data_IF_301788707149
#
_entry.id   IF_301788707149
#
_cell.length_a   1.000
_cell.length_b   1.000
_cell.length_c   1.000
_cell.angle_alpha   90.00
_cell.angle_beta   90.00
_cell.angle_gamma   90.00
#
_symmetry.space_group_name_H-M   'P 1'
#
loop_
_entity.id
_entity.type
_entity.pdbx_description
1 polymer ?
#
# COMPACT_ATOMS: atom_id res chain seq x y z
N UNK A 1 1.76 26.81 42.96
CA UNK A 1 1.93 25.65 44.13
C UNK A 1 3.33 25.22 44.19
N UNK A 2 3.67 24.73 45.13
CA UNK A 2 5.11 23.92 46.03
C UNK A 2 5.89 23.61 44.73
N UNK A 3 5.65 22.84 43.66
CA UNK A 3 6.26 22.76 42.31
C UNK A 3 6.39 24.30 41.57
N UNK A 4 5.82 25.38 41.59
CA UNK A 4 6.28 26.81 40.89
C UNK A 4 7.13 27.35 41.82
N UNK A 5 7.00 27.29 43.31
CA UNK A 5 7.97 27.68 44.38
C UNK A 5 9.39 27.26 44.34
N UNK A 6 9.57 25.81 43.94
CA UNK A 6 10.77 24.98 43.92
C UNK A 6 11.55 25.14 42.27
N UNK A 7 10.30 25.59 41.75
CA UNK A 7 11.41 26.19 40.62
C UNK A 7 12.16 27.06 39.88
N UNK A 8 11.63 28.02 41.25
CA UNK A 8 11.78 29.36 41.14
C UNK A 8 12.96 29.74 42.11
N UNK A 9 13.24 28.52 43.26
CA UNK A 9 14.69 28.53 44.00
C UNK A 9 15.57 28.17 43.15
N UNK A 10 16.65 28.53 44.04
CA UNK A 10 18.31 28.56 43.74
C UNK A 10 19.02 27.71 44.78
N UNK A 11 20.38 26.98 44.11
CA UNK A 11 21.20 26.00 44.95
C UNK A 11 22.30 26.60 45.95
N UNK A 12 22.13 27.75 46.09
CA UNK A 12 23.24 28.64 46.58
C UNK A 12 23.83 28.42 47.84
N UNK A 13 22.76 27.98 48.72
CA UNK A 13 23.05 27.36 50.21
C UNK A 13 23.84 25.83 50.50
N UNK A 14 24.26 25.39 48.82
CA UNK A 14 25.00 24.22 48.77
C UNK A 14 26.42 24.45 48.37
N UNK A 15 26.67 25.77 48.58
CA UNK A 15 28.00 26.84 48.31
C UNK A 15 28.63 27.53 49.55
N UNK A 16 27.84 27.52 50.63
CA UNK A 16 27.94 28.24 51.76
C UNK A 16 27.71 27.08 52.71
N UNK A 17 28.72 27.48 53.80
CA UNK A 17 29.05 26.26 55.07
C UNK A 17 27.86 26.78 56.31
N UNK A 18 27.43 28.19 56.28
CA UNK A 18 26.60 28.25 57.34
C UNK A 18 25.29 28.03 57.22
N UNK A 19 25.05 28.17 55.46
CA UNK A 19 23.46 27.39 55.10
C UNK A 19 23.58 25.83 55.46
N UNK A 20 24.69 25.33 55.17
CA UNK A 20 25.00 23.77 55.04
C UNK A 20 24.75 23.05 57.17
N UNK A 21 25.09 23.82 57.70
CA UNK A 21 25.14 23.68 59.03
C UNK A 21 23.98 23.86 60.09
N UNK A 22 23.16 24.90 58.88
CA UNK A 22 21.66 24.94 59.74
C UNK A 22 20.79 23.69 58.98
N UNK A 23 21.54 22.66 57.69
CA UNK A 23 20.42 21.95 57.05
C UNK A 23 21.06 20.75 57.96
N UNK A 24 22.44 20.33 58.48
CA UNK A 24 22.74 19.69 59.30
C UNK A 24 21.87 19.89 60.72
N UNK A 25 21.87 20.98 61.13
CA UNK A 25 21.22 20.70 62.72
C UNK A 25 19.97 20.74 62.46
N UNK A 26 19.15 20.85 61.48
CA UNK A 26 17.30 20.58 61.14
C UNK A 26 17.68 19.11 60.89
N UNK A 27 18.12 18.60 60.07
CA UNK A 27 18.08 17.42 59.57
C UNK A 27 18.81 16.12 60.40
N UNK A 28 19.44 16.62 61.68
CA UNK A 28 20.31 15.58 62.81
C UNK A 28 21.38 14.95 62.01
N UNK A 29 21.58 15.31 60.76
CA UNK A 29 22.92 14.62 59.87
C UNK A 29 24.49 14.81 60.88
N UNK A 30 24.75 13.51 60.86
CA UNK A 30 25.88 13.22 62.15
C UNK A 30 27.24 13.58 61.54
N UNK A 31 27.53 13.20 59.84
CA UNK A 31 28.71 13.73 59.46
C UNK A 31 28.73 14.86 59.32
N UNK A 32 30.16 15.37 58.86
CA UNK A 32 30.16 16.59 58.77
C UNK A 32 30.22 16.93 56.65
N UNK A 33 28.73 18.15 56.49
CA UNK A 33 28.72 18.59 55.14
C UNK A 33 29.99 19.39 54.86
N UNK A 34 30.61 19.17 53.88
CA UNK A 34 31.35 20.65 53.49
C UNK A 34 30.35 21.23 51.72
N UNK A 35 30.79 22.80 51.95
CA UNK A 35 29.93 23.70 50.27
C UNK A 35 31.03 22.69 49.30
N UNK A 36 30.25 23.03 48.17
CA UNK A 36 30.24 22.85 46.95
C UNK A 36 32.01 23.78 46.47
N UNK A 37 32.64 23.10 45.78
CA UNK A 37 33.70 24.10 45.09
C UNK A 37 33.26 24.91 43.95
N UNK A 38 33.78 26.49 44.46
CA UNK A 38 33.51 27.70 43.65
C UNK A 38 34.17 27.71 42.13
N UNK A 39 34.24 26.35 41.52
CA UNK A 39 35.19 26.33 40.27
C UNK A 39 34.84 27.49 39.14
N UNK A 40 35.74 28.67 38.47
CA UNK A 40 35.22 29.27 38.13
C UNK A 40 35.03 28.85 36.35
N UNK A 41 35.23 27.63 36.05
CA UNK A 41 34.69 26.47 34.98
C UNK A 41 33.25 25.84 35.03
N UNK A 42 32.76 26.19 36.07
CA UNK A 42 31.20 25.96 36.35
C UNK A 42 30.30 26.38 34.88
N UNK A 43 29.29 25.93 33.92
CA UNK A 43 29.02 26.32 32.76
C UNK A 43 26.92 27.45 33.91
N UNK A 44 27.04 26.51 35.18
CA UNK A 44 25.94 27.27 35.69
C UNK A 44 26.56 28.28 36.88
N UNK A 45 25.52 29.69 36.92
CA UNK A 45 26.29 30.67 38.50
C UNK A 45 25.39 29.73 39.58
N UNK A 46 25.93 29.92 40.71
CA UNK A 46 24.93 29.70 42.34
C UNK A 46 24.02 30.16 42.47
N UNK A 47 23.52 31.21 41.50
CA UNK A 47 22.42 32.19 41.19
C UNK A 47 21.11 31.42 40.57
N UNK A 48 21.65 30.71 39.60
CA UNK A 48 21.36 29.73 38.86
C UNK A 48 19.61 28.89 39.03
N UNK A 49 18.48 29.60 38.78
CA UNK A 49 16.89 28.95 39.43
C UNK A 49 17.42 27.29 39.03
N UNK A 50 16.44 26.64 39.73
CA UNK A 50 16.10 25.38 39.44
C UNK A 50 15.21 24.66 38.63
N UNK A 51 14.36 25.72 37.82
CA UNK A 51 13.21 25.50 36.36
C UNK A 51 14.64 25.55 35.64
N UNK A 52 15.56 26.81 35.60
CA UNK A 52 16.56 26.57 34.40
C UNK A 52 17.51 25.55 34.62
N UNK A 53 18.17 25.24 35.87
CA UNK A 53 18.95 23.76 35.79
C UNK A 53 18.21 22.82 34.88
N UNK A 54 17.07 22.17 35.04
CA UNK A 54 15.64 21.34 34.42
C UNK A 54 16.12 21.36 33.43
N UNK A 55 15.67 22.74 33.03
CA UNK A 55 15.62 23.04 31.35
C UNK A 55 16.97 22.37 30.71
N UNK A 56 18.19 22.75 31.11
CA UNK A 56 19.31 22.59 30.87
C UNK A 56 19.98 20.82 31.36
N UNK A 57 19.04 20.12 31.79
CA UNK A 57 19.51 18.71 32.59
C UNK A 57 20.42 18.45 33.10
N UNK A 58 20.72 19.88 33.93
CA UNK A 58 21.93 19.89 34.80
C UNK A 58 23.50 19.23 34.21
N UNK A 59 23.47 19.88 32.67
CA UNK A 59 24.91 19.35 32.10
C UNK A 59 25.61 20.72 32.15
N UNK A 60 26.54 20.30 33.31
CA UNK A 60 27.76 21.01 33.57
C UNK A 60 28.64 21.00 32.56
N UNK A 61 28.92 20.20 31.59
CA UNK A 61 29.92 19.99 30.88
C UNK A 61 29.67 19.17 29.60
N UNK A 62 29.99 19.18 28.37
CA UNK A 62 29.62 18.48 27.26
C UNK A 62 31.34 17.77 27.04
N UNK A 63 31.23 16.23 27.37
CA UNK A 63 32.67 15.67 26.50
C UNK A 63 32.34 14.75 25.52
N UNK A 64 33.05 15.09 24.56
CA UNK A 64 33.11 14.35 23.42
C UNK A 64 34.13 13.18 23.23
N UNK A 65 34.88 13.03 24.15
CA UNK A 65 35.82 11.95 24.72
C UNK A 65 35.58 10.99 25.84
N UNK A 66 34.32 10.88 25.94
CA UNK A 66 34.08 9.65 26.69
C UNK A 66 33.78 9.00 26.18
N UNK A 67 34.64 7.23 27.54
CA UNK A 67 34.51 6.34 26.52
C UNK A 67 33.41 5.29 27.41
N UNK A 68 32.34 4.89 26.43
CA UNK A 68 31.40 4.69 26.56
C UNK A 68 31.62 2.75 26.88
N UNK A 69 32.67 2.25 26.51
CA UNK A 69 32.79 0.58 26.46
C UNK A 69 32.35 -0.01 27.42
N UNK A 70 32.18 0.42 28.83
CA UNK A 70 31.53 -0.24 29.85
C UNK A 70 30.26 0.14 30.29
N UNK A 71 29.52 0.73 29.28
CA UNK A 71 28.03 0.97 29.65
C UNK A 71 27.85 0.25 28.84
N UNK A 72 27.84 0.22 27.14
CA UNK A 72 27.79 -1.19 26.07
C UNK A 72 28.12 -2.30 26.63
N UNK A 73 28.86 -2.95 27.45
CA UNK A 73 29.44 -4.05 28.22
C UNK A 73 28.19 -4.66 29.16
N UNK A 74 27.42 -3.75 29.83
CA UNK A 74 26.24 -4.06 30.23
C UNK A 74 25.45 -3.89 29.62
N UNK A 75 24.99 -3.05 28.78
CA UNK A 75 23.72 -2.78 28.15
C UNK A 75 23.58 -3.73 26.81
N UNK A 76 24.55 -4.83 27.01
CA UNK A 76 24.76 -6.00 25.49
C UNK A 76 23.48 -6.51 24.91
N UNK A 77 22.53 -6.10 24.26
CA UNK A 77 21.65 -6.36 24.17
C UNK A 77 21.58 -8.07 23.76
N UNK A 78 21.14 -8.88 24.31
CA UNK A 78 21.39 -10.42 23.94
C UNK A 78 20.10 -10.62 22.49
N UNK A 79 19.20 -9.75 22.21
CA UNK A 79 18.70 -9.87 21.06
C UNK A 79 18.12 -8.46 20.30
N UNK A 80 19.38 -8.13 19.02
CA UNK A 80 18.78 -7.18 18.51
C UNK A 80 17.55 -7.16 17.50
N UNK A 81 16.38 -6.14 18.15
CA UNK A 81 15.13 -5.89 17.11
C UNK A 81 15.36 -4.70 16.18
N UNK A 82 15.52 -4.62 14.95
CA UNK A 82 14.87 -3.92 14.39
C UNK A 82 13.72 -3.47 13.95
N UNK A 83 12.96 -2.28 14.21
CA UNK A 83 11.81 -1.98 13.25
C UNK A 83 12.04 -1.22 12.34
N UNK A 84 11.60 -1.78 11.61
CA UNK A 84 11.67 -1.32 9.58
C UNK A 84 10.03 -0.57 9.18
N UNK A 85 10.83 0.66 9.54
CA UNK A 85 9.87 2.01 9.93
C UNK A 85 9.70 1.64 8.42
N UNK A 86 9.04 1.21 6.95
CA UNK A 86 8.60 1.32 5.68
C UNK A 86 8.18 2.54 5.68
N UNK A 87 8.35 3.94 5.59
CA UNK A 87 7.62 5.00 4.75
C UNK A 87 6.77 4.55 3.58
N UNK A 88 5.65 3.96 4.06
CA UNK A 88 4.80 4.60 2.61
C UNK A 88 4.59 5.21 1.57
N UNK A 89 5.17 5.15 0.88
CA UNK A 89 5.19 6.59 0.03
C UNK A 89 3.99 6.61 -0.53
N UNK A 90 3.04 7.38 -0.26
CA UNK A 90 1.60 7.95 -0.87
C UNK A 90 2.14 8.32 -2.40
N UNK A 91 2.68 8.55 -3.01
CA UNK A 91 2.91 8.81 -4.60
C UNK A 91 3.54 7.05 -5.10
N UNK A 92 4.05 6.50 -4.62
CA UNK A 92 4.53 5.26 -5.21
C UNK A 92 2.80 4.04 -5.44
N UNK A 93 2.07 4.13 -3.86
CA UNK A 93 0.50 4.04 -4.16
C UNK A 93 -0.07 4.42 -5.37
N UNK A 94 -0.37 5.58 -5.33
CA UNK A 94 -1.10 6.67 -6.44
C UNK A 94 -0.71 5.98 -7.93
N UNK A 95 0.83 5.97 -8.10
CA UNK A 95 1.22 5.54 -9.35
C UNK A 95 1.03 4.01 -10.01
N UNK A 96 1.28 3.26 -8.90
CA UNK A 96 1.14 1.80 -8.86
C UNK A 96 -0.65 1.85 -9.36
N UNK A 97 -1.94 2.60 -8.61
CA UNK A 97 -3.00 2.52 -9.25
C UNK A 97 -3.38 2.83 -10.38
N UNK A 98 -2.99 4.06 -10.81
CA UNK A 98 -3.27 4.81 -12.34
C UNK A 98 -1.99 3.86 -13.34
N UNK A 99 -1.19 3.22 -13.18
CA UNK A 99 -0.88 2.41 -13.74
C UNK A 99 -1.50 0.99 -13.96
N UNK A 100 -2.07 0.52 -13.11
CA UNK A 100 -2.98 -0.86 -13.26
C UNK A 100 -4.37 -0.58 -13.84
N UNK A 101 -4.76 0.93 -13.65
CA UNK A 101 -5.51 1.17 -14.43
C UNK A 101 -5.65 1.87 -15.99
N UNK A 102 -4.84 2.19 -16.12
CA UNK A 102 -4.28 2.23 -17.67
C UNK A 102 -4.07 0.96 -18.56
N UNK A 103 -2.94 0.53 -17.66
CA UNK A 103 -2.43 -0.52 -18.40
C UNK A 103 -3.68 -2.04 -18.54
N UNK A 104 -4.46 -2.09 -17.52
CA UNK A 104 -5.54 -3.02 -17.68
C UNK A 104 -6.23 -2.93 -18.82
N UNK A 105 -6.84 -1.14 -19.30
CA UNK A 105 -7.33 -1.49 -20.47
C UNK A 105 -6.67 -1.42 -21.31
N UNK A 106 -5.57 -1.21 -21.55
CA UNK A 106 -4.96 -1.85 -22.87
C UNK A 106 -4.71 -3.38 -23.32
N UNK A 107 -4.43 -4.11 -22.42
CA UNK A 107 -4.36 -5.89 -22.40
C UNK A 107 -5.61 -6.15 -22.72
N UNK A 108 -6.60 -5.78 -21.84
CA UNK A 108 -8.04 -6.08 -21.98
C UNK A 108 -8.55 -5.62 -23.76
N UNK A 109 -8.13 -4.98 -24.25
CA UNK A 109 -8.88 -4.40 -25.42
C UNK A 109 -7.95 -5.53 -26.34
N UNK A 110 -6.95 -5.99 -26.35
CA UNK A 110 -5.77 -6.62 -27.00
C UNK A 110 -6.32 -8.05 -26.67
N UNK A 111 -6.74 -8.77 -25.54
CA UNK A 111 -7.11 -9.88 -25.37
C UNK A 111 -8.25 -10.62 -26.03
N UNK A 112 -9.33 -9.33 -25.87
CA UNK A 112 -10.89 -9.34 -26.30
C UNK A 112 -11.27 -10.30 -27.40
N UNK A 113 -10.42 -9.69 -28.67
CA UNK A 113 -10.78 -10.13 -29.85
C UNK A 113 -10.01 -11.68 -30.22
N UNK A 114 -9.12 -11.51 -29.70
CA UNK A 114 -8.26 -13.28 -29.58
C UNK A 114 -8.99 -14.33 -28.81
N UNK A 115 -9.83 -14.11 -27.96
CA UNK A 115 -10.85 -15.26 -27.31
C UNK A 115 -11.70 -15.12 -27.66
N UNK A 116 -12.46 -14.23 -28.17
CA UNK A 116 -13.47 -14.40 -29.16
C UNK A 116 -13.44 -15.88 -30.27
N UNK A 117 -12.13 -15.42 -30.80
CA UNK A 117 -11.68 -15.96 -31.86
C UNK A 117 -12.13 -17.24 -31.69
N UNK A 118 -11.16 -17.68 -30.72
CA UNK A 118 -10.72 -18.87 -30.10
C UNK A 118 -12.26 -19.33 -29.59
N UNK A 119 -13.23 -19.03 -28.88
CA UNK A 119 -14.18 -19.30 -28.23
C UNK A 119 -14.78 -19.66 -29.42
N UNK A 120 -15.26 -19.00 -30.45
CA UNK A 120 -16.24 -18.99 -31.61
C UNK A 120 -15.62 -20.57 -32.41
N UNK A 121 -14.64 -20.74 -32.87
CA UNK A 121 -13.70 -21.93 -33.32
C UNK A 121 -13.92 -22.93 -32.33
N UNK A 122 -13.73 -22.88 -31.37
CA UNK A 122 -14.28 -24.22 -30.64
C UNK A 122 -16.03 -24.11 -30.25
N UNK A 123 -16.25 -23.62 -30.34
CA UNK A 123 -17.78 -23.69 -30.32
C UNK A 123 -18.43 -24.23 -31.61
N UNK A 124 -17.96 -23.86 -33.09
CA UNK A 124 -18.31 -24.14 -34.25
C UNK A 124 -18.39 -25.75 -34.35
N UNK A 125 -16.59 -25.88 -33.78
CA UNK A 125 -16.42 -27.24 -34.04
C UNK A 125 -17.24 -28.28 -33.14
N UNK A 126 -17.48 -28.40 -31.97
CA UNK A 126 -18.59 -28.66 -31.09
C UNK A 126 -20.08 -28.79 -31.81
N UNK A 127 -20.17 -28.24 -32.42
CA UNK A 127 -21.52 -28.10 -32.97
C UNK A 127 -21.43 -29.30 -34.16
N UNK A 128 -20.07 -29.12 -34.75
CA UNK A 128 -20.32 -29.99 -36.29
C UNK A 128 -19.71 -31.42 -36.02
N UNK A 129 -19.62 -31.77 -34.60
CA UNK A 129 -19.38 -33.30 -34.21
C UNK A 129 -21.09 -33.45 -33.85
N UNK A 130 -21.72 -32.64 -33.59
CA UNK A 130 -23.25 -33.10 -32.44
C UNK A 130 -24.47 -33.42 -34.17
N UNK A 131 -23.67 -32.84 -35.25
CA UNK A 131 -24.73 -33.00 -36.91
C UNK A 131 -24.20 -34.35 -37.52
N UNK A 132 -23.54 -35.07 -36.69
CA UNK A 132 -23.27 -36.66 -37.50
C UNK A 132 -23.90 -37.60 -37.44
N UNK A 133 -25.55 -37.36 -38.29
CA UNK A 133 -26.47 -38.30 -38.65
C UNK A 133 -26.04 -39.25 -38.82
N UNK A 134 -26.05 -40.53 -38.13
CA UNK A 134 -25.96 -42.39 -38.60
C UNK A 134 -26.18 -42.13 -40.19
N UNK A 135 -25.77 -42.68 -41.18
CA UNK A 135 -26.66 -43.49 -42.31
C UNK A 135 -26.99 -44.37 -42.16
N UNK A 136 -28.51 -44.23 -41.80
CA UNK A 136 -29.33 -45.56 -42.19
C UNK A 136 -28.95 -46.29 -43.30
N UNK A 137 -28.73 -47.57 -43.09
CA UNK A 137 -28.51 -48.09 -44.51
C UNK A 137 -29.89 -49.00 -44.35
N UNK A 138 -30.77 -48.41 -45.52
CA UNK A 138 -32.14 -48.83 -45.85
C UNK A 138 -31.56 -49.38 -47.48
N UNK A 139 -32.01 -50.82 -47.90
CA UNK A 139 -32.17 -51.71 -48.68
C UNK A 139 -33.54 -51.44 -48.84
N UNK A 140 -34.07 -51.77 -50.37
CA UNK A 140 -35.20 -51.62 -51.03
C UNK A 140 -36.43 -50.54 -51.23
N UNK A 141 -36.35 -50.58 -52.48
CA UNK A 141 -37.58 -50.37 -53.45
C UNK A 141 -38.03 -48.81 -53.46
N UNK A 142 -38.10 -48.98 -54.95
CA UNK A 142 -38.03 -48.30 -56.37
C UNK A 142 -39.30 -46.90 -56.22
N UNK A 143 -39.22 -45.84 -56.49
CA UNK A 143 -40.00 -45.52 -57.94
C UNK A 143 -39.50 -43.68 -58.24
N UNK A 144 -39.23 -43.87 -59.91
CA UNK A 144 -39.02 -42.98 -60.70
C UNK A 144 -39.64 -41.70 -60.13
N UNK A 145 -38.38 -40.48 -60.49
CA UNK A 145 -39.02 -39.66 -61.21
C UNK A 145 -37.39 -38.92 -62.03
N UNK A 146 -37.70 -39.21 -63.54
CA UNK A 146 -36.76 -38.51 -64.21
C UNK A 146 -36.85 -36.82 -64.27
N UNK A 147 -35.92 -35.76 -64.46
CA UNK A 147 -35.65 -35.31 -65.51
C UNK A 147 -34.11 -34.25 -65.24
N UNK A 148 -33.40 -34.40 -65.65
CA UNK A 148 -32.81 -34.10 -66.58
C UNK A 148 -31.84 -32.50 -66.19
N UNK A 149 -30.47 -32.36 -65.83
CA UNK A 149 -29.30 -31.48 -66.57
C UNK A 149 -29.75 -29.98 -66.59
N UNK A 150 -28.91 -29.27 -66.20
CA UNK A 150 -28.20 -28.62 -66.64
C UNK A 150 -26.77 -28.04 -65.97
N UNK A 151 -25.51 -28.19 -66.23
CA UNK A 151 -24.28 -27.47 -66.14
C UNK A 151 -24.58 -25.81 -66.88
N UNK A 152 -24.30 -24.79 -66.04
CA UNK A 152 -22.99 -23.69 -66.28
C UNK A 152 -23.48 -22.40 -65.20
N UNK A 153 -22.23 -21.81 -65.43
CA UNK A 153 -22.17 -20.59 -64.87
C UNK A 153 -21.70 -20.44 -63.39
N UNK A 154 -20.78 -20.73 -63.11
CA UNK A 154 -19.98 -20.35 -61.41
C UNK A 154 -19.22 -18.83 -61.45
N UNK A 155 -20.09 -18.01 -62.01
CA UNK A 155 -19.53 -16.74 -62.21
C UNK A 155 -20.64 -15.77 -61.67
N UNK A 156 -21.72 -16.14 -60.76
CA UNK A 156 -22.32 -14.74 -60.36
C UNK A 156 -22.84 -15.01 -59.04
N UNK A 157 -22.41 -15.80 -58.48
CA UNK A 157 -22.41 -15.80 -57.02
C UNK A 157 -21.69 -14.63 -56.03
N UNK A 158 -20.82 -14.69 -56.38
CA UNK A 158 -19.78 -13.98 -55.90
C UNK A 158 -19.63 -12.44 -55.49
N UNK A 159 -20.53 -11.66 -56.18
CA UNK A 159 -20.82 -10.24 -56.62
C UNK A 159 -21.84 -9.84 -55.99
N UNK A 160 -23.05 -11.38 -55.85
CA UNK A 160 -24.67 -10.15 -55.08
C UNK A 160 -24.10 -10.39 -53.76
N UNK A 161 -23.40 -11.09 -52.73
CA UNK A 161 -23.17 -11.67 -51.34
C UNK A 161 -22.08 -10.11 -50.88
N UNK A 162 -21.50 -9.02 -51.66
CA UNK A 162 -21.13 -8.25 -51.10
C UNK A 162 -21.76 -6.51 -51.16
N UNK A 163 -22.91 -6.95 -51.32
CA UNK A 163 -23.57 -5.55 -51.10
C UNK A 163 -24.81 -5.18 -50.59
N UNK A 164 -25.63 -6.60 -50.23
CA UNK A 164 -26.42 -6.67 -49.16
C UNK A 164 -26.49 -7.05 -47.57
N UNK A 165 -24.52 -6.95 -47.49
CA UNK A 165 -24.23 -6.61 -45.85
C UNK A 165 -24.16 -5.14 -45.57
N UNK A 166 -24.28 -4.19 -46.42
CA UNK A 166 -24.84 -2.95 -45.73
C UNK A 166 -25.85 -2.07 -45.31
N UNK A 167 -26.81 -3.04 -45.37
CA UNK A 167 -28.74 -2.74 -45.09
C UNK A 167 -28.93 -3.19 -44.06
N UNK A 168 -28.92 -3.20 -42.66
CA UNK A 168 -28.89 -3.97 -41.07
C UNK A 168 -27.73 -4.55 -40.92
N UNK A 169 -26.82 -4.00 -40.49
CA UNK A 169 -25.52 -4.07 -39.32
C UNK A 169 -26.43 -2.80 -38.21
N UNK A 170 -27.88 -2.86 -37.99
CA UNK A 170 -28.54 -2.42 -36.78
C UNK A 170 -28.59 -3.76 -36.01
N UNK A 171 -28.07 -4.82 -35.99
CA UNK A 171 -28.10 -5.96 -34.35
C UNK A 171 -27.18 -5.27 -33.17
N UNK A 172 -27.92 -4.63 -32.65
CA UNK A 172 -27.77 -4.33 -31.30
C UNK A 172 -26.80 -5.60 -30.66
N UNK A 173 -25.51 -6.02 -30.75
CA UNK A 173 -25.02 -6.89 -29.93
C UNK A 173 -25.69 -7.11 -29.09
N UNK A 174 -26.63 -8.14 -28.17
CA UNK A 174 -26.50 -8.54 -27.25
C UNK A 174 -25.21 -8.68 -25.90
N UNK A 175 -24.82 -8.99 -26.87
CA UNK A 175 -22.69 -8.84 -25.77
C UNK A 175 -23.02 -7.18 -24.87
N UNK A 176 -22.85 -5.88 -25.89
CA UNK A 176 -23.26 -4.87 -25.47
C UNK A 176 -22.94 -4.53 -24.03
N UNK A 177 -24.09 -5.11 -23.21
CA UNK A 177 -24.40 -4.57 -21.97
C UNK A 177 -23.83 -6.10 -20.97
N UNK A 178 -22.92 -6.90 -21.23
CA UNK A 178 -22.33 -7.45 -20.47
C UNK A 178 -20.94 -7.36 -20.64
N UNK A 179 -20.31 -6.40 -21.33
CA UNK A 179 -19.19 -5.20 -21.38
C UNK A 179 -19.41 -4.30 -20.79
N UNK A 180 -20.58 -3.95 -20.58
CA UNK A 180 -20.92 -2.63 -20.28
C UNK A 180 -20.87 -2.71 -18.19
N UNK A 181 -21.38 -3.96 -18.27
CA UNK A 181 -21.67 -4.18 -16.60
C UNK A 181 -20.10 -5.34 -16.21
N UNK A 182 -19.15 -5.91 -16.77
CA UNK A 182 -17.79 -6.39 -16.60
C UNK A 182 -16.70 -4.83 -16.12
N UNK A 183 -17.02 -3.87 -16.92
CA UNK A 183 -16.29 -2.45 -16.82
C UNK A 183 -16.73 -1.98 -15.09
N UNK A 184 -18.45 -1.76 -15.29
CA UNK A 184 -19.13 -1.72 -13.89
C UNK A 184 -18.44 -2.13 -12.64
N UNK A 185 -18.31 -3.27 -13.15
CA UNK A 185 -17.74 -4.30 -11.52
C UNK A 185 -16.23 -4.20 -11.40
N UNK A 186 -15.81 -3.89 -12.62
CA UNK A 186 -14.35 -3.49 -12.43
C UNK A 186 -13.75 -2.05 -11.65
N UNK A 187 -14.54 -1.16 -11.80
CA UNK A 187 -14.42 0.05 -11.56
C UNK A 187 -15.04 0.36 -9.78
N UNK A 188 -16.26 -1.00 -9.52
CA UNK A 188 -16.48 -0.88 -8.38
C UNK A 188 -15.10 -1.70 -7.28
N UNK A 189 -14.49 -2.87 -8.34
CA UNK A 189 -13.36 -3.21 -7.50
C UNK A 189 -12.20 -2.24 -7.18
N UNK A 190 -12.16 -1.56 -8.20
CA UNK A 190 -10.85 -0.37 -8.18
C UNK A 190 -11.51 0.35 -6.93
N UNK A 191 -12.71 0.82 -6.60
CA UNK A 191 -13.11 1.99 -5.62
C UNK A 191 -12.92 1.21 -4.37
N UNK A 192 -13.14 -0.21 -4.23
CA UNK A 192 -13.23 -1.01 -3.08
C UNK A 192 -11.58 -1.13 -2.67
N UNK A 193 -10.94 -1.81 -3.46
CA UNK A 193 -9.47 -1.25 -2.98
C UNK A 193 -8.44 0.21 -2.40
N UNK A 194 -9.00 0.98 -3.65
CA UNK A 194 -8.60 2.44 -3.10
C UNK A 194 -9.36 2.72 -1.78
N UNK A 195 -10.16 2.82 -1.34
CA UNK A 195 -11.10 2.94 -0.07
C UNK A 195 -10.65 1.89 0.94
N UNK A 196 -10.23 0.85 0.65
CA UNK A 196 -9.39 -0.08 1.93
C UNK A 196 -7.89 0.22 2.43
N UNK A 197 -7.16 0.70 1.14
CA UNK A 197 -5.88 0.71 0.76
C UNK A 197 -5.87 2.38 2.06
N UNK A 198 -6.31 3.25 1.92
CA UNK A 198 -7.01 4.52 2.24
C UNK A 198 -7.73 4.55 3.72
N UNK A 199 -8.01 3.08 3.83
CA UNK A 199 -8.90 3.11 5.62
C UNK A 199 -7.65 2.47 6.76
N UNK A 200 -6.64 1.45 5.76
CA UNK A 200 -5.33 0.87 6.89
C UNK A 200 -4.74 2.41 6.58
N UNK A 201 -4.37 3.12 5.85
CA UNK A 201 -3.34 4.21 6.26
C UNK A 201 -3.79 5.28 6.49
N UNK A 202 -5.43 5.63 7.29
CA UNK A 202 -5.66 6.27 8.63
C UNK A 202 -5.69 5.93 9.95
N UNK A 203 -5.32 4.24 9.91
CA UNK A 203 -5.56 3.67 10.83
C UNK A 203 -4.03 3.62 11.35
N UNK A 204 -3.08 3.47 10.26
CA UNK A 204 -1.53 3.59 10.67
C UNK A 204 -1.15 5.13 11.01
N UNK A 205 -1.83 6.12 11.28
CA UNK A 205 -1.23 7.49 11.56
C UNK A 205 -1.67 7.89 12.83
#
# INVERSE_FOLDING_TARGET
TPSQSFLVSTLECFYDQSCLDLIQHYTNYENSLTPLSTTNLSHFSQNTTIGELINNLFIEQWSTQINYSSYYQQCLPSICSFTTIEKFNIFHTITVILGIQGGLTIVLKWICPKLVRIGSKIYNHRKNQSNTVHPINTNQVSSNATYNTTIQNTTWNNKITSMTIRLQNNVIPRGQSIFKMIFVIILLICILVGVTVLSVYYARQ
#
